data_IF_153489666156
#
_entry.id   IF_153489666156
#
_cell.length_a   1.000
_cell.length_b   1.000
_cell.length_c   1.000
_cell.angle_alpha   90.00
_cell.angle_beta   90.00
_cell.angle_gamma   90.00
#
_symmetry.space_group_name_H-M   'P 1'
#
loop_
_entity.id
_entity.type
_entity.pdbx_description
1 polymer ?
#
# COMPACT_ATOMS: atom_id res chain seq x y z
N UNK A 1 6.22 -35.73 20.14
CA UNK A 1 6.34 -34.31 20.08
C UNK A 1 7.04 -34.11 18.49
N UNK A 2 5.49 -33.71 18.00
CA UNK A 2 4.72 -33.06 16.41
C UNK A 2 5.46 -31.40 16.40
N UNK A 3 5.80 -31.76 15.53
CA UNK A 3 7.28 -30.54 14.51
C UNK A 3 5.58 -29.29 14.29
N UNK A 4 5.20 -28.36 14.81
CA UNK A 4 4.56 -27.39 14.54
C UNK A 4 4.70 -27.11 12.95
N UNK A 5 4.08 -27.33 12.00
CA UNK A 5 3.77 -26.78 10.46
C UNK A 5 3.98 -25.27 10.72
N UNK A 6 4.75 -24.60 10.59
CA UNK A 6 4.04 -23.13 10.44
C UNK A 6 3.67 -22.93 9.13
N UNK A 7 2.74 -22.25 8.59
CA UNK A 7 2.10 -22.17 7.68
C UNK A 7 2.52 -20.88 6.77
N UNK A 8 2.70 -20.87 5.80
CA UNK A 8 2.88 -19.59 4.73
C UNK A 8 2.43 -18.46 5.54
N UNK A 9 2.76 -17.24 5.67
CA UNK A 9 1.49 -15.99 5.88
C UNK A 9 1.07 -15.50 4.67
N UNK A 10 0.92 -16.18 3.90
CA UNK A 10 0.50 -15.31 2.65
C UNK A 10 -0.17 -13.71 2.70
N UNK A 11 0.35 -12.84 2.91
CA UNK A 11 -0.03 -11.66 2.84
C UNK A 11 -0.69 -11.68 1.66
N UNK A 12 -2.07 -12.02 1.91
CA UNK A 12 -2.72 -11.29 0.26
C UNK A 12 -3.31 -9.62 0.12
N UNK A 13 -2.69 -9.15 -0.80
CA UNK A 13 -3.01 -7.55 -1.20
C UNK A 13 -4.00 -7.91 -1.65
N UNK A 14 -5.41 -7.20 -1.57
CA UNK A 14 -6.49 -6.66 -1.68
C UNK A 14 -6.61 -5.07 -2.60
N UNK A 15 -6.39 -5.70 -3.94
CA UNK A 15 -6.52 -4.68 -4.75
C UNK A 15 -7.85 -3.82 -4.68
N UNK A 16 -7.71 -2.53 -4.97
CA UNK A 16 -9.16 -1.33 -4.90
C UNK A 16 -8.90 -0.86 -6.30
N UNK A 17 -10.08 -0.42 -6.96
CA UNK A 17 -9.85 0.39 -8.26
C UNK A 17 -9.58 2.14 -7.66
N UNK A 18 -8.87 2.24 -9.06
CA UNK A 18 -8.69 3.54 -8.90
C UNK A 18 -9.56 4.69 -8.64
N UNK A 19 -10.76 4.60 -8.55
CA UNK A 19 -12.02 5.22 -8.40
C UNK A 19 -12.29 5.25 -6.66
N UNK A 20 -11.71 4.58 -5.97
CA UNK A 20 -12.12 3.97 -4.62
C UNK A 20 -10.67 4.90 -4.29
N UNK A 21 -11.06 6.15 -3.67
CA UNK A 21 -10.06 6.93 -2.94
C UNK A 21 -9.45 6.03 -1.34
N UNK A 22 -8.53 6.36 -1.20
CA UNK A 22 -7.79 6.42 0.06
C UNK A 22 -8.54 6.91 1.32
N UNK A 23 -8.36 6.69 2.81
CA UNK A 23 -9.03 7.38 3.64
C UNK A 23 -7.95 8.09 4.67
N UNK A 24 -8.62 9.01 5.73
CA UNK A 24 -7.20 9.64 6.41
C UNK A 24 -6.28 8.74 7.42
N UNK A 25 -7.60 8.23 7.95
CA UNK A 25 -7.11 6.42 8.85
C UNK A 25 -5.93 6.14 8.05
N UNK A 26 -5.42 5.80 6.83
CA UNK A 26 -4.39 5.39 6.35
C UNK A 26 -2.95 6.11 5.96
N UNK A 27 -3.40 7.33 6.57
CA UNK A 27 -1.94 8.50 6.35
C UNK A 27 -1.11 7.51 6.99
N UNK A 28 0.02 8.47 5.95
CA UNK A 28 1.57 8.24 6.20
C UNK A 28 1.44 6.12 5.90
N UNK A 29 0.79 5.59 5.51
CA UNK A 29 0.94 4.09 4.93
C UNK A 29 1.24 3.96 3.56
N UNK A 30 2.20 3.46 2.92
CA UNK A 30 2.36 2.77 1.77
C UNK A 30 1.18 1.74 1.07
N UNK A 31 1.08 1.92 -0.21
CA UNK A 31 0.57 1.42 -1.39
C UNK A 31 1.36 1.12 -2.66
N UNK A 32 0.88 0.19 -2.91
CA UNK A 32 1.22 -0.49 -4.33
C UNK A 32 0.52 -0.12 -5.48
N UNK A 33 0.74 0.78 -6.40
CA UNK A 33 -0.35 1.75 -7.48
C UNK A 33 -0.47 1.05 -9.13
N UNK A 34 -0.70 0.49 -9.45
CA UNK A 34 -0.65 0.00 -10.62
C UNK A 34 -1.27 0.96 -11.92
N UNK A 35 -0.18 1.38 -12.93
CA UNK A 35 -0.41 1.40 -13.99
C UNK A 35 -0.26 0.20 -14.93
N UNK A 36 -1.19 -0.04 -16.06
CA UNK A 36 -0.85 -0.93 -16.90
C UNK A 36 -0.05 -0.83 -17.89
N UNK A 37 0.92 0.33 -18.26
CA UNK A 37 1.60 0.61 -19.26
C UNK A 37 2.99 0.05 -18.75
N UNK A 38 3.50 0.48 -17.36
CA UNK A 38 4.49 0.09 -17.01
C UNK A 38 4.75 -0.53 -15.62
N UNK A 39 3.97 -0.81 -15.57
CA UNK A 39 3.52 -2.02 -13.89
C UNK A 39 3.18 -0.94 -12.64
N UNK A 40 3.67 -1.69 -11.51
CA UNK A 40 3.93 -0.91 -10.30
C UNK A 40 4.56 -0.29 -9.93
N UNK A 41 3.86 1.23 -8.79
CA UNK A 41 5.10 1.99 -8.06
C UNK A 41 4.37 2.03 -6.74
N UNK A 42 5.20 2.47 -6.05
CA UNK A 42 5.55 3.07 -4.42
C UNK A 42 4.55 4.36 -4.33
N UNK A 43 3.46 4.80 -3.60
CA UNK A 43 2.77 5.59 -3.39
C UNK A 43 2.41 5.56 -1.70
N UNK A 44 2.26 7.12 -1.33
CA UNK A 44 1.80 7.22 -0.05
C UNK A 44 0.86 7.82 -0.04
N UNK A 45 0.06 7.59 1.32
CA UNK A 45 -1.53 7.97 1.40
C UNK A 45 -1.33 9.19 2.04
N UNK A 46 -1.50 10.51 2.22
CA UNK A 46 -1.80 11.45 2.41
C UNK A 46 -2.94 12.06 2.71
N UNK A 47 -3.04 12.65 4.33
CA UNK A 47 -4.57 13.40 4.39
C UNK A 47 -4.06 14.75 4.83
N UNK A 48 -4.59 15.74 3.95
CA UNK A 48 -4.22 17.22 4.66
C UNK A 48 -5.42 17.65 4.87
N UNK A 49 -4.73 18.46 5.91
CA UNK A 49 -5.48 19.12 7.11
C UNK A 49 -5.25 20.54 7.25
N UNK A 50 -6.78 21.41 7.55
CA UNK A 50 -6.92 22.65 7.76
C UNK A 50 -7.42 22.63 9.01
N UNK A 51 -7.35 24.14 9.62
CA UNK A 51 -8.15 24.40 11.17
C UNK A 51 -8.94 23.04 11.16
N UNK A 52 -8.05 21.60 11.66
CA UNK A 52 -8.61 20.46 12.35
C UNK A 52 -9.63 19.29 11.59
N UNK A 53 -10.02 19.90 10.34
CA UNK A 53 -10.93 19.68 9.34
C UNK A 53 -9.91 18.96 8.05
N UNK A 54 -10.07 17.48 7.47
CA UNK A 54 -8.96 16.86 6.29
C UNK A 54 -10.30 17.41 5.49
N UNK A 55 -9.50 18.56 4.54
CA UNK A 55 -9.32 18.71 3.28
C UNK A 55 -9.51 18.18 1.58
N UNK A 56 -8.40 17.25 1.59
CA UNK A 56 -7.90 16.47 0.96
C UNK A 56 -7.15 14.89 1.39
N UNK A 57 -7.32 13.82 0.51
CA UNK A 57 -6.81 12.49 0.83
C UNK A 57 -6.18 11.85 -0.87
N UNK A 58 -5.56 11.44 -0.61
CA UNK A 58 -4.36 11.12 -1.79
C UNK A 58 -3.70 10.47 -1.94
N UNK A 59 -3.06 9.58 -2.90
CA UNK A 59 -2.16 9.22 -2.97
C UNK A 59 -1.22 9.62 -4.10
N UNK A 60 0.03 10.02 -3.01
CA UNK A 60 1.71 10.87 -3.20
C UNK A 60 2.88 9.82 -3.53
N UNK A 61 3.41 10.15 -4.81
CA UNK A 61 4.99 10.35 -5.08
C UNK A 61 5.78 10.61 -3.65
N UNK A 62 6.85 9.96 -3.27
CA UNK A 62 7.70 10.42 -2.50
C UNK A 62 8.13 11.86 -2.72
N UNK A 63 7.97 12.47 -3.99
CA UNK A 63 8.35 13.91 -4.37
C UNK A 63 6.67 14.36 -4.32
N UNK A 64 6.02 14.26 -3.55
CA UNK A 64 5.17 14.93 -3.50
C UNK A 64 4.06 15.08 -3.95
N UNK A 65 4.18 14.64 -5.62
CA UNK A 65 3.41 14.87 -6.46
C UNK A 65 2.10 13.74 -6.41
N UNK A 66 0.93 14.17 -6.38
CA UNK A 66 -0.06 12.90 -6.60
C UNK A 66 -0.49 11.97 -7.48
N UNK A 67 -0.26 11.27 -7.54
CA UNK A 67 -0.69 10.23 -8.42
C UNK A 67 -2.30 10.40 -9.02
N UNK A 68 -2.43 10.99 -9.50
CA UNK A 68 -4.02 11.36 -10.41
C UNK A 68 -4.33 10.13 -11.11
N UNK A 69 -5.63 9.70 -10.21
CA UNK A 69 -5.90 8.35 -10.47
C UNK A 69 -6.91 7.97 -11.50
N UNK A 70 -6.91 8.48 -12.60
CA UNK A 70 -8.00 8.80 -13.69
C UNK A 70 -7.52 8.99 -15.32
N UNK A 71 -6.24 9.11 -15.41
CA UNK A 71 -5.75 9.15 -16.43
C UNK A 71 -4.90 8.19 -16.68
N UNK A 72 -4.30 7.15 -15.65
CA UNK A 72 -2.49 6.61 -15.87
C UNK A 72 -3.00 5.27 -14.85
N UNK A 73 -3.68 5.35 -13.77
CA UNK A 73 -3.24 4.49 -12.76
C UNK A 73 -4.87 3.34 -12.58
N UNK A 74 -4.84 2.44 -12.33
CA UNK A 74 -6.15 1.67 -12.35
C UNK A 74 -6.62 1.22 -11.08
N UNK A 75 -5.64 0.59 -10.42
CA UNK A 75 -5.81 0.06 -8.91
C UNK A 75 -4.98 0.32 -8.35
N UNK A 76 -4.93 0.22 -6.73
CA UNK A 76 -3.86 0.00 -5.20
C UNK A 76 -4.33 -0.81 -5.10
N UNK A 77 -3.58 -0.93 -3.72
CA UNK A 77 -3.42 -1.83 -2.54
C UNK A 77 -2.79 -1.25 -1.35
N UNK A 78 -2.75 -1.71 -0.63
CA UNK A 78 -2.44 -1.33 1.20
C UNK A 78 -1.15 -1.92 0.72
N UNK A 79 0.25 -1.86 1.30
CA UNK A 79 1.25 -2.78 1.65
C UNK A 79 1.25 -2.75 3.01
N UNK A 80 1.55 -4.00 3.80
CA UNK A 80 1.69 -4.24 5.16
C UNK A 80 2.36 -3.31 5.58
N UNK A 81 2.45 -3.07 7.11
CA UNK A 81 3.10 -2.19 7.49
C UNK A 81 4.86 -2.98 7.89
N UNK A 82 5.64 -2.11 7.08
CA UNK A 82 6.86 -2.55 7.32
C UNK A 82 7.69 -2.16 8.15
N UNK A 83 7.00 -1.41 9.31
CA UNK A 83 8.19 -0.65 10.35
C UNK A 83 8.32 -1.86 11.13
N UNK A 84 7.79 -3.32 11.10
CA UNK A 84 8.42 -4.59 11.74
C UNK A 84 9.25 -5.30 10.90
N UNK A 85 10.04 -5.01 10.97
CA UNK A 85 11.32 -5.41 10.64
C UNK A 85 11.49 -7.59 10.45
N UNK A 86 10.81 -7.91 11.39
CA UNK A 86 10.67 -9.34 11.25
C UNK A 86 9.58 -9.71 9.93
N UNK A 87 8.74 -9.03 9.73
CA UNK A 87 7.38 -9.13 8.85
C UNK A 87 7.95 -8.93 7.29
N UNK A 88 9.23 -8.06 7.04
CA UNK A 88 9.75 -8.51 5.94
C UNK A 88 10.58 -9.70 5.98
N UNK A 89 11.63 -9.69 6.97
CA UNK A 89 12.18 -11.28 6.37
C UNK A 89 10.85 -12.51 6.47
N UNK A 90 9.82 -12.37 7.00
CA UNK A 90 8.97 -13.69 6.75
C UNK A 90 8.43 -13.68 5.22
N UNK A 91 8.27 -12.03 4.71
CA UNK A 91 8.04 -12.07 3.62
C UNK A 91 8.55 -12.47 2.79
N UNK A 92 10.29 -12.86 2.83
CA UNK A 92 11.17 -12.80 1.89
C UNK A 92 11.43 -14.76 2.28
N UNK A 93 11.39 -14.91 3.41
CA UNK A 93 11.80 -16.52 3.51
C UNK A 93 11.23 -17.17 3.43
N UNK A 94 9.57 -17.09 3.49
CA UNK A 94 8.56 -17.52 2.55
C UNK A 94 8.65 -17.45 1.04
N UNK A 95 9.19 -16.85 0.30
CA UNK A 95 9.85 -17.06 -0.92
C UNK A 95 10.53 -18.08 -1.52
N UNK A 96 11.59 -18.72 -0.37
CA UNK A 96 12.67 -20.01 -0.37
C UNK A 96 11.97 -21.20 -0.07
N UNK A 97 10.67 -22.02 -0.30
CA UNK A 97 10.57 -22.92 -0.38
C UNK A 97 9.02 -23.40 -1.17
#
# INVERSE_FOLDING_TARGET
MGRGMSKPNEQQLTFRPASELPTAELRDREVLILNPCDGYHIGYIKAFEENGEVYDVGIYTWLGKEFEPHDFYVAWALLPNIDDRDSIIKLFEGAKG
#
